data_IF_019577679683
#
_entry.id   IF_019577679683
#
_cell.length_a   1.000
_cell.length_b   1.000
_cell.length_c   1.000
_cell.angle_alpha   90.00
_cell.angle_beta   90.00
_cell.angle_gamma   90.00
#
_symmetry.space_group_name_H-M   'P 1'
#
loop_
_entity.id
_entity.type
_entity.pdbx_description
1 polymer ?
#
# COMPACT_ATOMS: atom_id res chain seq x y z
N UNK A 1 -10.63 -39.69 -8.11
CA UNK A 1 -11.46 -40.62 -8.95
C UNK A 1 -10.01 -41.35 -9.79
N UNK A 2 -10.21 -42.52 -9.75
CA UNK A 2 -8.88 -43.96 -10.00
C UNK A 2 -9.25 -43.01 -11.27
N UNK A 3 -7.71 -43.04 -11.66
CA UNK A 3 -7.33 -42.68 -13.16
C UNK A 3 -6.76 -40.65 -13.46
N UNK A 4 -7.23 -40.11 -12.16
CA UNK A 4 -6.38 -38.73 -12.47
C UNK A 4 -5.44 -38.56 -11.70
N UNK A 5 -4.25 -38.40 -12.02
CA UNK A 5 -2.54 -38.43 -11.54
C UNK A 5 -2.97 -37.32 -10.30
N UNK A 6 -2.62 -37.80 -9.18
CA UNK A 6 -2.74 -36.63 -8.32
C UNK A 6 -1.33 -36.14 -7.75
N UNK A 7 -1.06 -34.91 -7.60
CA UNK A 7 0.19 -33.76 -7.82
C UNK A 7 0.49 -33.74 -6.12
N UNK A 8 1.33 -34.43 -5.51
CA UNK A 8 2.00 -34.35 -4.18
C UNK A 8 3.25 -33.75 -4.48
N UNK A 9 3.42 -32.43 -4.02
CA UNK A 9 4.59 -31.40 -4.17
C UNK A 9 5.29 -31.46 -2.07
N UNK A 10 6.34 -32.29 -2.45
CA UNK A 10 6.96 -32.06 -0.61
C UNK A 10 8.25 -30.81 -0.75
N UNK A 11 7.83 -30.24 0.10
CA UNK A 11 9.19 -29.63 0.25
C UNK A 11 10.09 -29.58 1.66
N UNK A 12 11.04 -29.97 1.81
CA UNK A 12 11.94 -30.31 2.40
C UNK A 12 13.06 -29.01 3.20
N UNK A 13 12.44 -28.09 3.72
CA UNK A 13 13.54 -27.33 4.01
C UNK A 13 14.34 -26.91 5.49
N UNK A 14 15.33 -27.28 5.15
CA UNK A 14 16.41 -27.29 5.99
C UNK A 14 16.95 -26.29 6.71
N UNK A 15 16.86 -24.90 5.76
CA UNK A 15 17.25 -23.96 6.60
C UNK A 15 15.99 -22.64 6.41
N UNK A 16 15.57 -22.02 6.84
CA UNK A 16 15.09 -21.01 6.85
C UNK A 16 14.94 -19.85 5.65
N UNK A 17 14.60 -19.79 4.97
CA UNK A 17 14.70 -19.58 3.38
C UNK A 17 14.74 -17.41 3.27
N UNK A 18 13.86 -17.42 4.23
CA UNK A 18 13.49 -16.03 4.13
C UNK A 18 14.20 -15.04 5.73
N UNK A 19 15.55 -15.73 6.33
CA UNK A 19 16.68 -15.04 7.07
C UNK A 19 16.61 -14.08 6.45
N UNK A 20 17.61 -14.16 5.13
CA UNK A 20 18.33 -13.04 4.56
C UNK A 20 17.66 -12.32 4.36
N UNK A 21 17.71 -10.92 4.40
CA UNK A 21 17.32 -9.63 3.83
C UNK A 21 17.33 -10.19 2.38
N UNK A 22 16.54 -9.50 1.61
CA UNK A 22 16.40 -8.96 0.04
C UNK A 22 16.98 -7.98 -0.16
N UNK A 23 17.67 -7.82 -1.40
CA UNK A 23 18.06 -6.34 -1.97
C UNK A 23 16.21 -5.61 -2.53
N UNK A 24 16.27 -4.46 -2.69
CA UNK A 24 14.60 -4.34 -3.23
C UNK A 24 14.54 -4.36 -4.31
N UNK A 25 13.30 -4.67 -4.77
CA UNK A 25 12.61 -5.08 -6.41
C UNK A 25 12.36 -4.14 -7.26
N UNK A 26 12.94 -4.63 -8.37
CA UNK A 26 13.46 -3.26 -9.68
C UNK A 26 11.99 -3.04 -9.52
N UNK A 27 11.66 -2.12 -10.10
CA UNK A 27 10.47 -0.85 -10.30
C UNK A 27 9.81 -1.55 -11.46
N UNK A 28 8.34 -2.08 -11.56
CA UNK A 28 7.62 -2.51 -12.71
C UNK A 28 6.69 -1.72 -13.27
N UNK A 29 6.52 -1.10 -14.75
CA UNK A 29 5.50 0.25 -14.99
C UNK A 29 4.11 -0.27 -14.85
N UNK A 30 3.87 -1.85 -15.08
CA UNK A 30 2.66 -2.61 -14.66
C UNK A 30 1.91 -2.54 -13.38
N UNK A 31 2.87 -1.99 -12.74
CA UNK A 31 2.30 -2.79 -11.08
C UNK A 31 1.14 -2.13 -10.67
N UNK A 32 0.42 -1.35 -11.12
CA UNK A 32 -0.92 -0.72 -10.87
C UNK A 32 -1.68 -2.16 -11.06
N UNK A 33 -1.45 -2.90 -12.65
CA UNK A 33 -2.44 -4.11 -13.11
C UNK A 33 -2.01 -5.42 -12.54
N UNK A 34 -0.35 -5.63 -12.51
CA UNK A 34 -0.07 -7.02 -12.35
C UNK A 34 0.15 -6.92 -10.61
N UNK A 35 0.08 -5.81 -10.08
CA UNK A 35 0.40 -5.93 -8.29
C UNK A 35 2.03 -5.63 -8.27
N UNK A 36 2.03 -4.74 -6.85
CA UNK A 36 3.33 -4.13 -6.83
C UNK A 36 4.28 -5.34 -6.15
N UNK A 37 5.42 -5.59 -5.93
CA UNK A 37 6.27 -6.88 -5.72
C UNK A 37 6.40 -5.78 -3.99
N UNK A 38 6.46 -6.85 -3.29
CA UNK A 38 6.45 -6.55 -1.74
C UNK A 38 7.47 -7.38 -0.95
N UNK A 39 7.36 -8.45 -0.85
CA UNK A 39 7.82 -9.97 -0.63
C UNK A 39 8.16 -11.19 -1.79
N UNK A 40 9.03 -12.12 -1.18
CA UNK A 40 9.41 -13.14 -1.98
C UNK A 40 8.63 -14.61 -1.03
N UNK A 41 8.25 -15.08 -1.48
CA UNK A 41 7.41 -16.49 -1.02
C UNK A 41 8.76 -17.67 -1.02
N UNK A 42 8.26 -18.69 -0.06
CA UNK A 42 9.58 -19.63 0.51
C UNK A 42 9.65 -20.27 -1.06
N UNK A 43 9.13 -20.47 -2.03
CA UNK A 43 9.11 -21.04 -3.20
C UNK A 43 10.25 -20.46 -4.05
N UNK A 44 10.71 -18.76 -3.47
CA UNK A 44 11.64 -18.15 -4.11
C UNK A 44 10.64 -16.99 -5.38
N UNK A 45 9.67 -16.99 -5.31
CA UNK A 45 8.94 -16.21 -6.13
C UNK A 45 8.21 -15.22 -5.83
N UNK A 46 8.17 -14.48 -6.32
CA UNK A 46 7.61 -12.84 -6.72
C UNK A 46 6.58 -12.85 -5.97
N UNK A 47 6.51 -12.40 -4.39
CA UNK A 47 5.13 -12.10 -3.94
C UNK A 47 4.45 -10.49 -4.47
N UNK A 48 3.30 -10.57 -4.50
CA UNK A 48 2.93 -9.22 -5.41
C UNK A 48 1.13 -8.67 -4.67
N UNK A 49 1.39 -7.97 -4.23
CA UNK A 49 -0.08 -6.86 -3.43
C UNK A 49 -0.88 -5.64 -4.64
N UNK A 50 -1.73 -6.38 -4.90
CA UNK A 50 -2.73 -5.46 -5.72
C UNK A 50 -3.28 -4.72 -4.89
N UNK A 51 -3.20 -3.19 -5.26
CA UNK A 51 -3.90 -2.07 -4.81
C UNK A 51 -5.40 -1.92 -5.28
N UNK A 52 -5.20 -1.85 -6.76
CA UNK A 52 -6.37 -1.59 -7.43
C UNK A 52 -7.61 -2.31 -7.20
N UNK A 53 -8.79 -1.54 -6.36
CA UNK A 53 -9.92 -2.54 -6.23
C UNK A 53 -9.93 -2.90 -5.28
N UNK A 54 -8.73 -3.02 -4.29
CA UNK A 54 -8.63 -3.67 -3.19
C UNK A 54 -8.33 -2.74 -2.06
N UNK A 55 -8.56 -2.93 -0.78
CA UNK A 55 -8.30 -2.36 0.36
C UNK A 55 -7.09 -3.76 1.28
N UNK A 56 -5.60 -2.77 2.09
CA UNK A 56 -4.77 -3.95 2.51
C UNK A 56 -5.19 -3.81 3.95
N UNK A 57 -4.69 -4.18 4.99
CA UNK A 57 -4.59 -4.52 6.40
C UNK A 57 -3.17 -5.00 6.77
N UNK A 58 -2.07 -4.31 7.12
CA UNK A 58 -0.97 -5.58 7.62
C UNK A 58 -0.88 -5.41 8.91
N UNK A 59 -1.07 -6.31 9.65
CA UNK A 59 -0.71 -6.59 11.07
C UNK A 59 0.44 -7.06 11.41
N UNK A 60 1.18 -7.26 12.59
CA UNK A 60 2.17 -7.75 13.40
C UNK A 60 2.78 -7.14 14.50
N UNK A 61 3.60 -7.81 15.54
CA UNK A 61 3.83 -7.13 16.51
C UNK A 61 4.99 -6.20 16.43
N UNK A 62 5.61 -5.18 17.41
CA UNK A 62 6.92 -4.29 16.84
C UNK A 62 7.62 -5.36 16.51
N UNK A 63 8.79 -5.17 15.63
CA UNK A 63 9.59 -5.69 15.19
C UNK A 63 9.32 -6.76 13.86
N UNK A 64 7.83 -7.39 14.03
CA UNK A 64 7.65 -8.01 12.42
C UNK A 64 7.82 -7.72 11.52
N UNK A 65 8.42 -6.85 11.03
CA UNK A 65 8.47 -5.53 9.66
C UNK A 65 7.14 -5.27 8.67
N UNK A 66 6.47 -4.57 9.82
CA UNK A 66 5.37 -3.97 9.29
C UNK A 66 5.73 -2.87 8.52
N UNK A 67 6.55 -2.10 8.68
CA UNK A 67 7.30 -1.12 8.17
C UNK A 67 8.17 -1.13 6.80
N UNK A 68 8.44 -2.15 6.79
CA UNK A 68 9.39 -2.87 5.21
C UNK A 68 8.35 -3.07 4.17
N UNK A 69 6.81 -3.67 4.73
CA UNK A 69 5.78 -3.66 3.98
C UNK A 69 5.22 -2.88 2.79
N UNK A 70 5.01 -1.56 4.11
CA UNK A 70 4.75 -0.05 3.71
C UNK A 70 5.75 0.44 2.77
N UNK A 71 7.17 0.40 2.61
CA UNK A 71 8.08 0.93 2.27
C UNK A 71 8.49 0.45 0.97
N UNK A 72 8.38 -1.02 0.86
CA UNK A 72 8.10 -1.76 0.06
C UNK A 72 6.91 -1.54 -1.58
N UNK A 73 5.88 -0.82 -0.59
CA UNK A 73 4.63 -0.68 -1.69
C UNK A 73 4.99 0.74 -2.06
N UNK A 74 5.60 1.78 -1.07
CA UNK A 74 5.81 3.53 -1.40
C UNK A 74 6.95 3.28 -2.40
N UNK A 75 7.99 2.20 -2.63
CA UNK A 75 9.30 2.73 -3.08
C UNK A 75 8.52 1.89 -4.53
N UNK A 76 7.94 0.94 -4.75
CA UNK A 76 7.11 0.28 -5.67
C UNK A 76 6.64 0.84 -6.49
N UNK A 77 5.76 1.80 -6.15
CA UNK A 77 4.70 2.90 -6.92
C UNK A 77 5.19 4.27 -6.88
N UNK A 78 6.72 4.01 -6.41
CA UNK A 78 7.65 5.60 -6.87
C UNK A 78 7.97 6.40 -8.24
N UNK A 79 7.46 5.38 -9.39
CA UNK A 79 7.33 5.64 -10.51
C UNK A 79 5.71 6.83 -11.30
N UNK A 80 4.98 6.06 -10.45
CA UNK A 80 3.70 6.03 -10.52
C UNK A 80 2.85 7.52 -9.99
N UNK A 81 4.09 7.39 -8.62
CA UNK A 81 3.91 8.82 -7.73
C UNK A 81 4.32 10.02 -9.04
N UNK A 82 5.59 9.75 -9.47
CA UNK A 82 6.15 11.23 -10.03
C UNK A 82 5.09 11.12 -11.37
N UNK A 83 4.81 10.03 -12.26
CA UNK A 83 4.09 10.57 -13.38
C UNK A 83 2.63 10.81 -12.98
N UNK A 84 2.24 11.27 -11.87
CA UNK A 84 1.12 11.48 -10.75
C UNK A 84 -0.53 10.96 -11.14
N UNK A 85 -0.07 9.40 -11.34
CA UNK A 85 -0.60 8.52 -11.85
C UNK A 85 -1.64 8.14 -10.29
N UNK A 86 -0.40 8.04 -9.41
CA UNK A 86 -0.97 7.97 -7.55
C UNK A 86 -0.19 9.01 -7.10
N UNK A 87 -1.41 9.07 -5.90
CA UNK A 87 -1.41 10.11 -4.96
C UNK A 87 -1.21 9.49 -3.22
N UNK A 88 -0.05 9.91 -2.90
CA UNK A 88 -0.34 9.03 -1.30
C UNK A 88 -0.88 10.29 -0.55
N UNK A 89 -1.98 9.83 0.44
CA UNK A 89 -1.91 10.63 1.72
C UNK A 89 -2.09 9.39 2.64
N UNK A 90 -0.76 10.04 3.50
CA UNK A 90 -0.69 9.61 4.29
C UNK A 90 -0.76 9.97 5.66
N UNK A 91 -1.40 8.85 6.59
CA UNK A 91 -1.44 9.33 8.37
C UNK A 91 -0.68 8.62 8.97
N UNK A 92 0.34 9.15 9.89
CA UNK A 92 0.99 8.73 10.85
C UNK A 92 0.41 9.03 12.57
N UNK A 93 -0.05 8.87 13.05
CA UNK A 93 -0.71 9.10 14.32
C UNK A 93 0.37 9.29 15.57
N UNK A 94 1.46 8.37 15.40
CA UNK A 94 2.94 8.84 16.26
C UNK A 94 3.53 10.08 15.51
N UNK A 95 4.42 10.36 16.31
CA UNK A 95 5.14 11.32 16.11
C UNK A 95 5.79 11.70 14.43
N UNK A 96 5.14 10.87 13.55
CA UNK A 96 5.84 11.28 12.30
C UNK A 96 7.15 10.07 11.95
N UNK A 97 7.74 9.75 12.68
CA UNK A 97 8.96 8.65 13.33
C UNK A 97 9.01 7.90 11.92
N UNK A 98 7.96 6.66 11.52
CA UNK A 98 7.92 5.73 10.23
C UNK A 98 7.69 6.87 8.96
N UNK A 99 6.90 7.31 8.72
CA UNK A 99 6.62 7.97 7.57
C UNK A 99 7.23 9.38 7.25
N UNK A 100 7.77 10.27 8.38
CA UNK A 100 8.16 11.69 7.71
C UNK A 100 9.57 11.00 6.58
N UNK A 101 10.40 9.96 6.73
CA UNK A 101 11.41 9.95 5.88
C UNK A 101 10.75 10.19 4.02
N UNK A 102 10.00 9.62 4.22
CA UNK A 102 8.68 9.78 2.73
C UNK A 102 8.24 11.10 2.41
N UNK A 103 8.19 12.25 2.98
CA UNK A 103 7.21 13.22 2.60
C UNK A 103 7.16 13.62 1.96
N UNK A 104 8.40 13.50 1.00
CA UNK A 104 8.08 13.91 -0.53
C UNK A 104 7.33 12.99 -1.32
N UNK A 105 7.20 12.05 -1.59
CA UNK A 105 6.09 11.13 -1.82
C UNK A 105 4.81 11.00 -1.77
N UNK A 106 4.55 11.96 -0.47
CA UNK A 106 3.08 12.57 0.07
C UNK A 106 2.24 13.68 -0.26
N UNK A 107 1.40 13.60 -1.21
CA UNK A 107 0.54 14.89 -1.72
C UNK A 107 0.10 15.20 -0.42
N UNK A 108 -0.48 14.99 0.57
CA UNK A 108 -0.65 14.75 2.19
C UNK A 108 0.25 13.65 2.96
N UNK A 109 0.07 14.61 3.91
CA UNK A 109 0.99 13.83 5.21
C UNK A 109 -0.08 14.53 6.43
N UNK A 110 -0.43 13.97 7.46
CA UNK A 110 -0.59 14.22 8.69
C UNK A 110 -0.47 13.25 9.71
N UNK A 111 0.77 13.79 10.11
CA UNK A 111 1.43 13.31 11.60
C UNK A 111 1.00 13.81 13.17
N UNK A 112 1.49 12.75 14.27
CA UNK A 112 0.58 13.01 15.43
C UNK A 112 1.70 14.12 16.08
N UNK A 113 1.98 15.27 15.83
CA UNK A 113 3.10 16.28 16.31
C UNK A 113 1.52 17.37 16.41
N UNK A 114 1.05 18.51 17.04
CA UNK A 114 0.10 19.05 17.29
C UNK A 114 0.82 20.58 17.44
N UNK A 115 1.10 21.65 16.64
CA UNK A 115 0.89 22.81 16.44
C UNK A 115 -0.51 23.52 16.05
N UNK A 116 -1.29 22.75 15.98
CA UNK A 116 -2.52 22.58 15.29
C UNK A 116 -3.26 22.95 16.22
N UNK A 117 -4.08 23.95 15.87
CA UNK A 117 -5.35 24.32 16.82
C UNK A 117 -6.38 23.34 16.64
N UNK A 118 -6.93 22.70 18.12
CA UNK A 118 -7.89 21.41 17.61
C UNK A 118 -7.33 19.73 17.74
N UNK A 119 -6.13 19.90 18.29
CA UNK A 119 -5.23 18.56 18.02
C UNK A 119 -4.72 18.11 16.28
N UNK A 120 -4.32 17.36 16.38
CA UNK A 120 -4.13 15.89 15.40
C UNK A 120 -4.77 15.46 14.80
N UNK A 121 -5.49 15.27 15.25
CA UNK A 121 -7.14 14.19 15.39
C UNK A 121 -7.69 14.64 14.31
N UNK A 122 -8.23 16.09 14.36
CA UNK A 122 -8.75 17.04 13.18
C UNK A 122 -8.21 16.92 11.98
N UNK A 123 -6.98 17.05 11.84
CA UNK A 123 -6.44 16.75 10.63
C UNK A 123 -6.67 15.48 10.13
N UNK A 124 -6.74 14.79 10.67
CA UNK A 124 -6.72 12.59 9.93
C UNK A 124 -8.20 12.44 10.01
N UNK A 125 -9.44 13.35 10.60
CA UNK A 125 -10.55 13.42 10.29
C UNK A 125 -10.88 13.82 9.16
N UNK A 126 -10.54 15.09 8.97
CA UNK A 126 -10.30 15.95 7.22
C UNK A 126 -9.71 15.30 6.27
N UNK A 127 -8.70 14.68 6.52
CA UNK A 127 -7.97 14.23 5.17
C UNK A 127 -8.68 12.59 4.93
N UNK A 128 -9.28 12.03 6.11
CA UNK A 128 -10.44 11.19 5.67
C UNK A 128 -11.77 11.80 4.93
N UNK A 129 -11.93 12.59 5.65
CA UNK A 129 -13.45 13.34 4.87
C UNK A 129 -13.45 13.47 3.43
N UNK A 130 -11.92 14.45 3.06
CA UNK A 130 -12.07 14.79 2.03
C UNK A 130 -11.70 13.39 1.11
N UNK A 131 -11.08 11.81 1.32
CA UNK A 131 -11.13 11.17 0.75
C UNK A 131 -12.31 10.42 0.35
N UNK A 132 -13.16 10.50 1.29
CA UNK A 132 -14.43 10.04 1.30
C UNK A 132 -15.33 10.78 0.24
N UNK A 133 -15.00 12.44 -0.13
CA UNK A 133 -15.49 13.46 -1.14
C UNK A 133 -14.93 12.79 -2.62
N UNK A 134 -14.23 12.81 -2.72
CA UNK A 134 -13.34 12.27 -3.94
C UNK A 134 -14.01 11.11 -4.36
N UNK A 135 -14.16 10.28 -3.14
CA UNK A 135 -14.87 8.55 -3.69
C UNK A 135 -16.03 8.37 -3.84
N UNK A 136 -16.72 9.80 -3.18
CA UNK A 136 -18.42 9.89 -3.90
C UNK A 136 -18.68 10.13 -5.12
N UNK A 137 -18.22 11.15 -5.17
CA UNK A 137 -17.74 12.29 -6.93
C UNK A 137 -17.34 11.34 -7.80
N UNK A 138 -16.48 10.34 -7.62
CA UNK A 138 -16.19 9.21 -8.33
C UNK A 138 -17.10 8.23 -8.81
N UNK A 139 -17.67 7.79 -7.89
CA UNK A 139 -18.65 6.72 -7.71
C UNK A 139 -19.92 7.30 -8.45
N UNK A 140 -20.43 8.85 -8.57
CA UNK A 140 -21.33 9.17 -9.21
C UNK A 140 -21.56 9.21 -10.63
N UNK A 141 -19.91 9.55 -11.10
CA UNK A 141 -19.54 9.53 -12.22
C UNK A 141 -19.30 8.27 -12.97
N UNK A 142 -18.98 7.23 -12.68
CA UNK A 142 -18.77 6.01 -12.71
C UNK A 142 -20.24 4.81 -12.68
N UNK A 143 -21.52 5.41 -11.55
CA UNK A 143 -22.14 4.69 -11.66
C UNK A 143 -22.98 4.07 -13.55
N UNK A 144 -23.43 2.91 -13.51
CA UNK A 144 -23.51 2.33 -15.07
C UNK A 144 -22.59 2.49 -15.91
N UNK A 145 -21.16 2.88 -15.72
CA UNK A 145 -20.35 2.51 -16.70
C UNK A 145 -18.81 1.57 -15.92
N UNK A 146 -18.50 1.78 -15.32
CA UNK A 146 -17.76 0.70 -14.52
C UNK A 146 -17.37 0.76 -13.42
N UNK A 147 -16.81 -0.47 -12.77
CA UNK A 147 -16.98 -0.72 -11.41
C UNK A 147 -16.00 -0.49 -10.72
N UNK A 148 -14.73 -0.51 -11.42
CA UNK A 148 -13.26 -0.75 -11.46
C UNK A 148 -12.88 1.20 -11.79
N UNK A 149 -11.93 1.74 -10.95
CA UNK A 149 -11.59 3.12 -11.14
C UNK A 149 -10.19 2.65 -12.30
N UNK A 150 -9.96 3.75 -13.39
CA UNK A 150 -8.68 3.43 -14.09
C UNK A 150 -7.99 4.38 -13.83
N UNK A 151 -6.98 4.67 -13.45
CA UNK A 151 -6.41 5.79 -12.70
C UNK A 151 -5.42 6.18 -13.89
N UNK A 152 -5.82 7.99 -13.93
CA UNK A 152 -4.93 8.47 -14.91
C UNK A 152 -4.45 10.15 -14.49
N UNK A 153 -3.87 10.83 -14.96
CA UNK A 153 -3.42 12.17 -14.67
C UNK A 153 -4.37 12.94 -13.68
N UNK A 154 -5.40 12.96 -14.48
CA UNK A 154 -6.47 13.70 -14.05
C UNK A 154 -7.53 12.72 -13.22
N UNK A 155 -7.39 11.66 -13.00
CA UNK A 155 -8.13 11.27 -11.88
C UNK A 155 -7.40 10.16 -11.26
N UNK A 156 -6.12 10.22 -10.24
CA UNK A 156 -4.82 9.89 -9.93
C UNK A 156 -6.16 8.35 -8.86
N UNK A 157 -5.07 7.20 -9.21
CA UNK A 157 -5.11 6.22 -7.53
C UNK A 157 -5.09 7.28 -6.22
N UNK A 158 -5.99 7.11 -5.26
CA UNK A 158 -5.83 8.15 -4.39
C UNK A 158 -5.00 6.34 -3.01
N UNK A 159 -4.25 6.51 -2.77
CA UNK A 159 -3.64 5.51 -2.01
C UNK A 159 -4.10 6.24 -0.47
N UNK A 160 -4.66 5.81 0.69
CA UNK A 160 -5.08 6.54 1.97
C UNK A 160 -4.18 5.33 2.22
N UNK A 161 -2.67 5.60 2.97
CA UNK A 161 -1.91 5.23 4.16
C UNK A 161 -2.22 5.60 5.59
N UNK A 162 -2.62 5.01 6.09
CA UNK A 162 -2.84 4.63 7.72
C UNK A 162 -1.24 4.06 8.24
N UNK A 163 -0.48 4.62 8.95
CA UNK A 163 0.65 3.65 9.78
C UNK A 163 -0.16 4.01 11.35
N UNK A 164 -0.03 2.48 11.92
CA UNK A 164 -0.44 2.46 13.30
C UNK A 164 -1.99 3.04 13.61
N UNK A 165 -3.41 1.80 12.81
CA UNK A 165 -4.52 2.37 13.05
C UNK A 165 -5.12 2.16 14.54
N UNK A 166 -4.58 1.47 15.83
CA UNK A 166 -4.58 1.00 16.49
C UNK A 166 -4.79 2.36 17.69
N UNK A 167 -3.70 3.02 17.51
CA UNK A 167 -3.40 3.94 18.03
C UNK A 167 -4.59 5.34 18.77
#
# INVERSE_FOLDING_TARGET
>A
VPGKPHLAELWLLIKDPLIQSIEPVDPDPDVLTAGIPVARGEDGTTWRLKLVGSHVLVVGATGAGKGSVIWSLLIGLTDQIRAGLVQVWAIDPKGGMELAPGRGLFVRFCHGDSDLTGGYETGFAQLLEDAVAVMRARQDRLRGVTRLHEPSVGEPLIVVLVDELAA
#
